data_IF_965855421864
#
_entry.id   IF_965855421864
#
_cell.length_a   1.000
_cell.length_b   1.000
_cell.length_c   1.000
_cell.angle_alpha   90.00
_cell.angle_beta   90.00
_cell.angle_gamma   90.00
#
_symmetry.space_group_name_H-M   'P 1'
#
loop_
_entity.id
_entity.type
_entity.pdbx_description
1 polymer ?
#
# COMPACT_ATOMS: atom_id res chain seq x y z
N UNK A 1 6.10 -16.00 9.67
CA UNK A 1 5.94 -15.72 8.26
C UNK A 1 4.45 -14.26 8.28
N UNK A 2 3.65 -14.72 9.29
CA UNK A 2 2.61 -13.80 9.49
C UNK A 2 3.32 -12.43 10.23
N UNK A 3 4.58 -12.46 10.45
CA UNK A 3 5.18 -11.38 11.14
C UNK A 3 6.19 -10.67 9.91
N UNK A 4 6.01 -11.04 8.21
CA UNK A 4 6.41 -9.80 7.83
C UNK A 4 5.04 -9.61 6.66
N UNK A 5 3.89 -10.31 7.01
CA UNK A 5 2.72 -10.06 6.44
C UNK A 5 2.59 -8.64 7.27
N UNK A 6 2.55 -8.45 8.67
CA UNK A 6 2.27 -7.65 9.13
C UNK A 6 3.03 -6.27 9.20
N UNK A 7 4.70 -6.30 8.81
CA UNK A 7 5.14 -5.38 8.37
C UNK A 7 5.11 -4.87 6.89
N UNK A 8 4.63 -5.42 6.22
CA UNK A 8 4.16 -5.25 4.88
C UNK A 8 2.65 -4.79 5.21
N UNK A 9 2.00 -4.23 6.18
CA UNK A 9 0.65 -3.68 6.07
C UNK A 9 1.11 -2.26 6.96
N UNK A 10 2.46 -2.37 7.65
CA UNK A 10 2.55 -1.23 8.58
C UNK A 10 3.34 -0.38 7.22
N UNK A 11 4.39 -1.01 6.75
CA UNK A 11 4.56 -0.13 5.46
C UNK A 11 3.65 0.74 4.95
N UNK A 12 2.64 -0.01 4.52
CA UNK A 12 1.35 0.79 3.51
C UNK A 12 0.81 1.28 4.38
N UNK A 13 0.87 1.35 5.56
CA UNK A 13 -0.30 2.60 6.65
C UNK A 13 0.77 3.72 6.73
N UNK A 14 2.06 3.66 6.77
CA UNK A 14 3.08 4.76 6.65
C UNK A 14 2.40 5.43 5.46
N UNK A 15 2.78 4.68 4.42
CA UNK A 15 2.71 5.19 2.95
C UNK A 15 1.84 6.16 2.78
N UNK A 16 0.57 5.63 3.24
CA UNK A 16 -1.15 6.57 3.36
C UNK A 16 -0.36 7.55 4.15
N UNK A 17 -0.66 7.33 5.14
CA UNK A 17 -0.07 8.37 6.09
C UNK A 17 0.93 9.80 5.44
N UNK A 18 1.86 9.57 4.91
CA UNK A 18 2.97 9.98 4.16
C UNK A 18 2.62 10.90 3.06
N UNK A 19 1.46 9.97 2.50
CA UNK A 19 0.72 10.68 1.04
C UNK A 19 0.08 11.94 1.45
N UNK A 20 -1.22 11.68 2.32
CA UNK A 20 -1.80 12.28 3.35
C UNK A 20 -0.80 13.37 3.48
N UNK A 21 -0.01 13.10 4.65
CA UNK A 21 0.30 14.79 4.49
C UNK A 21 1.02 15.40 3.61
N UNK A 22 1.43 14.71 2.64
CA UNK A 22 2.31 15.35 1.14
C UNK A 22 1.03 15.81 -0.03
N UNK A 23 -0.14 15.99 0.54
CA UNK A 23 -1.34 16.43 -0.30
C UNK A 23 -1.42 18.01 1.01
N UNK A 24 -1.42 17.67 2.23
CA UNK A 24 -1.39 18.74 3.23
C UNK A 24 -0.06 20.05 2.79
N UNK A 25 1.26 19.32 2.36
CA UNK A 25 2.02 19.78 2.01
C UNK A 25 2.47 21.43 1.07
N UNK A 26 1.35 21.07 0.12
CA UNK A 26 0.49 22.25 -0.76
C UNK A 26 1.20 22.21 -2.02
N UNK A 27 2.27 21.00 -2.61
CA UNK A 27 3.46 21.19 -3.17
C UNK A 27 4.72 21.50 -2.76
N UNK A 28 5.07 21.06 -0.89
CA UNK A 28 5.82 21.61 -0.42
C UNK A 28 6.03 23.12 -0.39
N UNK A 29 4.59 23.76 0.04
CA UNK A 29 5.03 25.25 0.39
C UNK A 29 4.75 25.08 2.02
N UNK A 30 3.75 24.33 2.52
CA UNK A 30 3.60 23.89 4.00
C UNK A 30 5.09 22.80 4.31
N UNK A 31 5.95 23.68 4.72
CA UNK A 31 7.90 22.78 5.29
C UNK A 31 7.33 22.00 6.13
N UNK A 32 6.35 21.46 7.44
CA UNK A 32 6.02 20.79 8.51
C UNK A 32 5.61 19.21 7.76
N UNK A 33 4.92 19.88 6.89
CA UNK A 33 4.16 18.50 6.14
C UNK A 33 5.12 18.08 5.23
N UNK A 34 5.44 18.91 4.60
CA UNK A 34 6.85 18.07 3.80
C UNK A 34 7.48 17.55 4.19
N UNK A 35 8.22 18.09 5.60
CA UNK A 35 9.71 17.03 6.03
C UNK A 35 8.61 15.76 6.61
N UNK A 36 7.55 16.07 7.20
CA UNK A 36 7.07 14.39 7.99
C UNK A 36 6.58 13.83 6.76
N UNK A 37 5.97 13.94 5.47
CA UNK A 37 5.82 13.07 4.72
C UNK A 37 7.20 12.25 3.95
N UNK A 38 8.61 13.13 4.18
CA UNK A 38 9.37 12.67 3.71
C UNK A 38 10.47 11.46 4.35
N UNK A 39 9.73 11.56 6.05
CA UNK A 39 10.25 11.12 6.73
C UNK A 39 9.59 9.81 7.26
N UNK A 40 8.36 9.79 7.19
CA UNK A 40 7.33 8.87 6.95
C UNK A 40 7.57 7.94 5.37
N UNK A 41 7.67 8.63 4.40
CA UNK A 41 8.07 7.76 3.53
C UNK A 41 8.92 6.91 3.77
N UNK A 42 10.36 7.18 4.10
CA UNK A 42 11.85 6.56 4.28
C UNK A 42 11.47 5.30 5.32
N UNK A 43 10.41 5.77 6.47
CA UNK A 43 10.11 4.54 7.11
C UNK A 43 9.41 3.52 6.37
N UNK A 44 8.34 3.78 5.93
CA UNK A 44 8.05 2.94 4.93
C UNK A 44 8.56 1.91 3.81
N UNK A 45 9.66 2.74 3.38
CA UNK A 45 10.38 1.85 2.13
C UNK A 45 11.39 1.14 3.07
N UNK A 46 12.03 1.63 4.14
CA UNK A 46 13.05 0.79 5.31
C UNK A 46 12.14 -0.54 5.37
N UNK A 47 10.83 -0.71 5.89
CA UNK A 47 10.07 -1.11 6.45
C UNK A 47 9.90 -2.52 5.22
N UNK A 48 9.56 -1.99 3.70
CA UNK A 48 9.59 -2.50 2.71
C UNK A 48 10.52 -3.31 2.38
N UNK A 49 12.00 -2.95 2.15
CA UNK A 49 13.05 -3.37 2.40
C UNK A 49 13.38 -4.95 2.83
N UNK A 50 13.09 -4.72 4.18
CA UNK A 50 12.99 -6.51 4.98
C UNK A 50 11.96 -6.75 4.13
N UNK A 51 10.70 -6.97 4.59
CA UNK A 51 9.42 -6.92 3.82
C UNK A 51 10.45 -8.21 2.26
N UNK A 52 10.36 -7.39 1.36
CA UNK A 52 11.40 -7.83 -0.05
C UNK A 52 12.49 -8.95 0.18
N UNK A 53 13.20 -8.88 1.43
CA UNK A 53 13.94 -10.02 1.60
C UNK A 53 12.99 -11.77 1.41
N UNK A 54 11.82 -11.66 2.15
CA UNK A 54 11.20 -12.42 3.05
C UNK A 54 9.88 -13.05 1.85
N UNK A 55 9.28 -12.05 1.17
CA UNK A 55 8.42 -11.97 0.33
C UNK A 55 8.76 -11.81 -0.95
N UNK A 56 8.56 -12.09 -1.94
CA UNK A 56 8.81 -12.18 -3.24
C UNK A 56 8.38 -10.71 -3.83
N UNK A 57 9.43 -10.23 -4.99
CA UNK A 57 9.52 -9.02 -5.04
C UNK A 57 7.83 -8.61 -5.86
N UNK A 58 7.67 -8.97 -6.87
CA UNK A 58 6.26 -8.94 -7.53
C UNK A 58 5.06 -8.93 -6.44
N UNK A 59 4.82 -9.94 -5.67
CA UNK A 59 3.86 -9.79 -4.87
C UNK A 59 3.60 -9.13 -3.73
N UNK A 60 4.95 -8.85 -3.15
CA UNK A 60 4.88 -7.67 -1.93
C UNK A 60 5.00 -6.73 -2.38
N UNK A 61 5.21 -5.76 -3.67
CA UNK A 61 5.15 -4.75 -4.94
C UNK A 61 4.02 -4.43 -4.89
N UNK A 62 2.82 -5.79 -5.89
CA UNK A 62 1.58 -5.42 -6.35
C UNK A 62 0.24 -5.49 -4.53
N UNK A 63 0.73 -5.85 -4.24
CA UNK A 63 0.01 -5.88 -2.55
C UNK A 63 -0.20 -4.41 -1.89
N UNK A 64 1.43 -3.76 -1.97
CA UNK A 64 1.33 -2.85 -1.53
C UNK A 64 1.03 -1.33 -2.57
N UNK A 65 1.23 -1.48 -3.58
CA UNK A 65 1.02 -0.65 -4.23
C UNK A 65 -0.58 -0.22 -4.41
N UNK A 66 -1.18 -1.84 -4.72
CA UNK A 66 -2.75 -1.79 -4.62
C UNK A 66 -3.68 -1.27 -3.08
N UNK A 67 -3.41 -2.11 -2.27
CA UNK A 67 -3.52 -1.59 -0.90
C UNK A 67 -3.39 0.29 -0.65
N UNK A 68 -2.41 0.42 -0.94
CA UNK A 68 -1.85 2.15 -0.44
C UNK A 68 -3.08 2.65 -1.49
N UNK A 69 -3.14 2.20 -2.60
CA UNK A 69 -3.63 2.98 -3.83
C UNK A 69 -4.94 3.24 -3.41
N UNK A 70 -6.28 2.07 -2.87
CA UNK A 70 -7.19 1.66 -2.44
C UNK A 70 -7.68 2.80 -0.89
N UNK A 71 -6.25 2.73 -0.33
CA UNK A 71 -6.48 3.70 0.91
C UNK A 71 -6.10 4.95 0.84
N UNK A 72 -5.72 5.38 -0.08
CA UNK A 72 -5.76 6.86 -0.45
C UNK A 72 -7.16 7.43 -1.48
N UNK A 73 -7.56 6.42 -2.09
CA UNK A 73 -8.06 6.43 -3.11
C UNK A 73 -9.87 6.78 -1.60
N UNK A 74 -9.96 5.99 -0.93
CA UNK A 74 -10.91 6.05 0.23
C UNK A 74 -10.74 7.08 0.82
N UNK A 75 -9.74 7.58 1.21
CA UNK A 75 -9.70 9.00 2.08
C UNK A 75 -10.00 9.98 0.82
N UNK A 76 -8.93 9.89 -0.01
CA UNK A 76 -9.75 10.86 -0.81
C UNK A 76 -11.23 11.31 -1.45
N UNK A 77 -12.01 10.03 -1.66
CA UNK A 77 -13.24 10.54 -1.35
C UNK A 77 -14.23 10.74 0.02
N UNK A 78 -13.50 10.18 0.98
CA UNK A 78 -14.86 9.83 1.95
C UNK A 78 -14.64 11.26 2.87
N UNK A 79 -12.89 11.47 2.96
CA UNK A 79 -12.31 12.74 3.94
C UNK A 79 -12.40 14.05 2.95
N UNK A 80 -11.60 13.99 1.99
CA UNK A 80 -11.81 14.92 0.97
C UNK A 80 -12.76 15.61 0.15
N UNK A 81 -13.87 14.76 0.02
CA UNK A 81 -14.55 14.31 -0.93
C UNK A 81 -14.35 14.67 -1.93
N UNK A 82 -13.65 14.61 -2.83
CA UNK A 82 -13.02 14.15 -4.37
C UNK A 82 -14.15 13.22 -4.96
N UNK A 83 -14.57 13.72 -6.12
CA UNK A 83 -15.49 13.39 -6.74
C UNK A 83 -14.72 12.40 -7.93
N UNK A 84 -15.48 10.63 -7.96
CA UNK A 84 -14.93 9.93 -9.24
C UNK A 84 -15.49 9.26 -9.89
N UNK A 85 -15.46 9.88 -10.81
CA UNK A 85 -16.91 9.05 -11.93
C UNK A 85 -16.90 7.40 -11.94
N UNK A 86 -18.20 7.15 -12.97
CA UNK A 86 -18.31 5.58 -12.98
C UNK A 86 -17.37 4.63 -13.27
N UNK A 87 -16.45 4.94 -14.37
CA UNK A 87 -15.41 4.54 -15.06
C UNK A 87 -14.07 4.04 -13.83
N UNK A 88 -13.59 5.38 -12.71
CA UNK A 88 -13.26 5.32 -12.11
C UNK A 88 -13.38 4.49 -10.53
N UNK A 89 -14.56 4.25 -10.54
CA UNK A 89 -15.08 2.85 -9.50
C UNK A 89 -15.17 1.78 -10.31
N UNK A 90 -15.52 1.55 -11.57
CA UNK A 90 -14.69 0.22 -12.05
C UNK A 90 -13.38 -0.24 -12.25
N UNK A 91 -12.51 0.84 -12.40
CA UNK A 91 -11.06 0.66 -12.13
C UNK A 91 -10.60 -0.04 -11.09
N UNK A 92 -11.31 1.06 -9.78
CA UNK A 92 -10.96 0.66 -8.25
C UNK A 92 -11.41 -0.81 -7.93
N UNK A 93 -12.62 -1.49 -8.42
CA UNK A 93 -13.45 -2.30 -8.32
C UNK A 93 -12.17 -3.73 -8.78
N UNK A 94 -11.86 -3.56 -10.17
CA UNK A 94 -10.63 -4.18 -10.75
C UNK A 94 -9.69 -4.26 -9.89
N UNK A 95 -9.62 -3.74 -9.53
CA UNK A 95 -7.86 -3.38 -8.63
C UNK A 95 -8.11 -4.12 -7.81
N UNK A 96 -9.03 -3.90 -6.78
CA UNK A 96 -9.53 -4.33 -5.48
C UNK A 96 -9.27 -6.00 -5.60
N UNK A 97 -10.18 -6.55 -6.50
CA UNK A 97 -10.04 -8.18 -7.25
C UNK A 97 -8.77 -8.47 -7.40
N UNK A 98 -7.99 -7.66 -8.17
CA UNK A 98 -6.67 -8.16 -8.38
C UNK A 98 -6.02 -8.06 -7.17
N UNK A 99 -5.82 -7.59 -6.14
CA UNK A 99 -5.08 -7.92 -5.17
C UNK A 99 -5.94 -9.04 -4.21
N UNK A 100 -7.13 -8.63 -4.41
CA UNK A 100 -7.66 -9.95 -3.67
C UNK A 100 -7.00 -11.39 -4.27
N UNK A 101 -6.65 -11.42 -5.67
CA UNK A 101 -6.39 -12.71 -6.50
C UNK A 101 -5.08 -13.01 -6.15
N UNK A 102 -4.35 -11.53 -6.48
CA UNK A 102 -2.60 -12.08 -5.92
C UNK A 102 -2.76 -12.14 -4.37
N UNK A 103 -3.17 -11.86 -3.59
CA UNK A 103 -3.27 -12.42 -2.03
C UNK A 103 -3.21 -14.11 -1.77
N UNK A 104 -4.75 -14.36 -2.47
CA UNK A 104 -4.77 -15.93 -2.51
C UNK A 104 -4.00 -17.01 -3.15
N UNK A 105 -3.26 -16.21 -4.52
CA UNK A 105 -2.30 -17.15 -4.88
C UNK A 105 -1.10 -17.14 -4.23
N UNK A 106 -0.81 -16.22 -3.26
CA UNK A 106 0.49 -16.17 -2.43
C UNK A 106 0.34 -16.88 -1.56
N UNK A 107 -1.27 -17.29 -0.66
CA UNK A 107 -1.27 -17.98 0.44
C UNK A 107 -1.37 -19.46 -0.41
N UNK A 108 -1.87 -19.85 -0.96
CA UNK A 108 -1.74 -21.29 -2.42
C UNK A 108 -0.47 -21.43 -2.54
N UNK A 109 0.69 -20.28 -3.04
CA UNK A 109 2.13 -20.90 -3.12
C UNK A 109 2.55 -21.33 -1.95
N UNK A 110 2.86 -20.43 -0.96
CA UNK A 110 3.05 -20.67 0.72
C UNK A 110 2.59 -21.87 1.10
N UNK A 111 1.38 -22.16 1.03
CA UNK A 111 0.89 -23.46 1.53
C UNK A 111 1.87 -24.77 0.62
N UNK A 112 1.54 -24.31 -0.98
CA UNK A 112 2.17 -25.76 -1.47
C UNK A 112 3.56 -25.73 -1.33
N UNK A 113 4.13 -24.72 -0.71
CA UNK A 113 5.82 -24.92 -0.44
C UNK A 113 6.15 -25.88 0.80
N UNK A 114 5.25 -25.60 1.54
CA UNK A 114 5.44 -26.04 2.71
C UNK A 114 5.38 -27.29 2.63
N UNK A 115 4.70 -28.18 1.59
CA UNK A 115 3.96 -29.78 1.67
C UNK A 115 6.14 -30.00 0.87
N UNK A 116 6.09 -29.39 -0.02
CA UNK A 116 7.11 -30.19 -0.82
C UNK A 116 8.62 -29.91 0.73
N UNK A 117 8.48 -29.07 1.04
CA UNK A 117 9.78 -29.13 2.55
C UNK A 117 9.40 -30.01 3.44
#
# INVERSE_FOLDING_TARGET
>A
MYKYWLFLLAAILLEVTASTCLKYSAGFKVLPFAWLALILYAGSFYILSIVLVYIPFGVAYAIWSGLGILCVTLISVWIYKDSINLVGYIGIAVLSLGVIITCLSTVSYTHLRAHET
#
